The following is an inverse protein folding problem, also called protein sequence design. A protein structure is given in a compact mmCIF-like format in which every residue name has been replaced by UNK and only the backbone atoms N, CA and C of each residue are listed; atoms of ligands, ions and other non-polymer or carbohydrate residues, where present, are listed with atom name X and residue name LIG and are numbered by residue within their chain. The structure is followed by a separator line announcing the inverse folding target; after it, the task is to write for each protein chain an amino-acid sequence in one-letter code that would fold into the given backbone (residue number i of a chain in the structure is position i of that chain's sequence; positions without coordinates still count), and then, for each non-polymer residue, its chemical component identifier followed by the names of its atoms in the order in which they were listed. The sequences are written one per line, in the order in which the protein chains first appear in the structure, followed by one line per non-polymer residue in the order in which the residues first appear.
data_IF_487897533073
#
_entry.id   IF_487897533073
#
_cell.length_a   1.000
_cell.length_b   1.000
_cell.length_c   1.000
_cell.angle_alpha   90.00
_cell.angle_beta   90.00
_cell.angle_gamma   90.00
#
_symmetry.space_group_name_H-M   'P 1'
#
loop_
_entity.id
_entity.type
_entity.pdbx_description
1 polymer ?
#
# COMPACT_ATOMS: atom_id res chain seq x y z
N UNK A 1 2.73 18.61 -2.45
CA UNK A 1 3.55 17.99 -2.07
C UNK A 1 2.85 16.51 -1.01
N UNK A 2 2.94 15.25 -1.17
CA UNK A 2 1.67 14.82 -0.90
C UNK A 2 1.82 14.81 0.46
N UNK A 3 0.87 13.75 1.93
CA UNK A 3 1.45 13.40 2.85
C UNK A 3 2.07 12.30 3.03
N UNK A 4 2.08 11.54 2.38
CA UNK A 4 3.58 10.58 2.41
C UNK A 4 5.06 11.19 2.17
N UNK A 5 4.75 11.91 1.26
CA UNK A 5 6.09 12.53 1.09
C UNK A 5 6.79 13.83 2.07
N UNK A 6 5.34 14.39 2.93
CA UNK A 6 5.66 15.24 3.96
C UNK A 6 6.11 14.21 5.02
N UNK A 7 5.34 13.22 5.45
CA UNK A 7 5.73 12.35 6.36
C UNK A 7 7.37 11.62 5.98
N UNK A 8 7.29 11.25 5.44
CA UNK A 8 8.86 10.89 5.16
C UNK A 8 10.03 12.13 5.32
N UNK A 9 9.60 13.10 5.13
CA UNK A 9 10.70 14.14 5.33
C UNK A 9 11.20 14.93 6.62
N UNK A 10 9.45 14.58 7.36
CA UNK A 10 9.45 15.01 8.76
C UNK A 10 10.76 13.61 9.57
N UNK A 11 10.45 13.10 9.09
CA UNK A 11 11.18 11.24 9.53
C UNK A 11 13.06 11.63 9.44
N UNK A 12 13.19 11.90 8.20
CA UNK A 12 14.26 12.03 7.98
C UNK A 12 14.92 13.61 8.94
N UNK A 13 14.60 15.07 8.77
CA UNK A 13 14.34 15.77 9.80
C UNK A 13 14.76 15.52 11.22
N UNK A 14 14.26 14.61 11.84
CA UNK A 14 14.25 14.09 12.81
C UNK A 14 15.57 12.43 13.20
N UNK A 15 16.16 12.02 12.18
CA UNK A 15 16.72 11.20 11.92
C UNK A 15 15.97 9.64 11.90
N UNK A 16 14.64 9.69 11.94
CA UNK A 16 14.11 8.37 12.14
C UNK A 16 13.38 7.77 10.85
N UNK A 17 13.04 6.62 11.43
CA UNK A 17 12.82 5.67 9.88
C UNK A 17 11.49 5.59 10.26
N UNK A 18 10.74 5.32 9.00
CA UNK A 18 8.91 5.20 8.87
C UNK A 18 8.19 4.33 9.48
N UNK A 19 7.60 3.98 10.76
CA UNK A 19 7.07 3.15 10.83
C UNK A 19 5.79 2.32 9.70
N UNK A 20 5.49 1.45 9.12
CA UNK A 20 4.20 1.20 7.97
C UNK A 20 3.65 0.42 8.66
N UNK A 21 2.58 0.57 8.95
CA UNK A 21 1.76 -0.91 9.09
C UNK A 21 0.59 -1.46 8.07
N UNK A 22 0.69 -2.60 7.89
CA UNK A 22 -0.56 -3.35 7.12
C UNK A 22 -1.70 -3.87 8.22
N UNK A 23 -2.72 -3.51 8.17
CA UNK A 23 -4.18 -4.25 8.21
C UNK A 23 -5.17 -4.65 6.89
N UNK A 24 -6.03 -5.70 7.47
CA UNK A 24 -7.06 -5.99 6.27
C UNK A 24 -8.29 -5.04 6.67
N UNK A 25 -8.58 -4.71 5.70
CA UNK A 25 -9.72 -4.03 6.32
C UNK A 25 -11.35 -4.85 6.82
N UNK A 26 -12.03 -4.52 7.61
CA UNK A 26 -12.97 -5.71 8.13
C UNK A 26 -12.35 -6.72 8.91
N UNK A 27 -11.35 -6.91 9.08
CA UNK A 27 -10.32 -8.06 10.23
C UNK A 27 -10.48 -7.33 11.45
N UNK A 28 -11.26 -7.90 12.54
CA UNK A 28 -12.58 -8.75 12.57
C UNK A 28 -13.60 -8.61 11.84
N UNK A 29 -13.70 -6.99 12.00
CA UNK A 29 -14.92 -5.80 11.26
C UNK A 29 -14.73 -4.54 11.19
N UNK A 30 -15.42 -4.00 10.40
CA UNK A 30 -14.95 -2.71 9.85
C UNK A 30 -15.19 -1.37 11.42
N UNK A 31 -15.73 -1.90 11.77
CA UNK A 31 -15.83 -0.98 13.64
C UNK A 31 -14.59 -0.70 14.16
N UNK A 32 -13.86 -2.34 14.17
CA UNK A 32 -12.52 -2.17 14.30
C UNK A 32 -11.62 -1.78 13.78
N UNK A 33 -11.65 -1.89 12.47
CA UNK A 33 -10.74 -1.45 11.52
C UNK A 33 -10.76 0.47 11.78
N UNK A 34 -11.98 0.81 11.55
CA UNK A 34 -11.56 2.22 12.22
C UNK A 34 -11.26 2.80 13.42
N UNK A 35 -11.72 2.12 14.57
CA UNK A 35 -10.84 2.11 15.73
C UNK A 35 -9.41 2.24 15.49
N UNK A 36 -8.38 0.99 15.07
CA UNK A 36 -7.54 0.78 14.66
C UNK A 36 -6.94 1.98 13.29
N UNK A 37 -7.36 2.69 12.84
CA UNK A 37 -7.03 3.84 11.80
C UNK A 37 -6.98 4.53 12.93
N UNK A 38 -7.48 5.27 13.97
CA UNK A 38 -7.64 6.37 14.91
C UNK A 38 -6.58 6.05 15.59
N UNK A 39 -6.29 4.86 16.27
CA UNK A 39 -5.28 4.62 17.34
C UNK A 39 -3.73 4.81 16.72
N UNK A 40 -3.56 4.56 15.53
CA UNK A 40 -2.32 4.02 14.93
C UNK A 40 -1.54 5.32 15.21
N UNK A 41 -1.83 6.68 14.77
CA UNK A 41 -1.00 7.77 15.46
C UNK A 41 0.01 7.47 17.07
N UNK A 42 -1.16 7.10 17.99
CA UNK A 42 -0.10 7.04 19.12
C UNK A 42 0.74 6.09 19.43
N UNK A 43 0.67 5.07 18.74
CA UNK A 43 1.52 4.32 18.50
C UNK A 43 2.70 4.12 17.77
N UNK A 44 2.55 5.54 16.97
CA UNK A 44 3.71 5.66 16.51
C UNK A 44 3.78 5.13 14.64
N UNK A 45 2.70 5.18 13.78
CA UNK A 45 2.30 4.41 13.21
C UNK A 45 2.54 5.70 11.56
N UNK A 46 3.50 5.83 11.20
CA UNK A 46 3.81 6.85 10.32
C UNK A 46 2.56 7.19 8.87
N UNK A 47 2.76 5.79 8.14
CA UNK A 47 1.86 5.17 7.17
C UNK A 47 1.14 4.07 7.39
N UNK A 48 -0.48 4.32 6.88
CA UNK A 48 -0.92 2.63 6.83
C UNK A 48 -1.38 2.37 5.99
N UNK A 49 -0.83 1.10 5.58
CA UNK A 49 -1.46 0.46 4.05
C UNK A 49 -2.83 -0.52 4.66
N UNK A 50 -3.79 -0.05 4.11
CA UNK A 50 -5.49 -0.97 3.99
C UNK A 50 -5.31 -1.86 3.03
N UNK A 51 -5.64 -2.95 3.52
CA UNK A 51 -5.73 -4.20 2.62
C UNK A 51 -7.27 -4.47 2.03
N UNK A 52 -7.82 -4.33 1.17
CA UNK A 52 -8.71 -4.78 0.44
C UNK A 52 -8.42 -6.36 0.84
N UNK A 53 -9.68 -6.88 1.43
CA UNK A 53 -9.97 -8.12 1.37
C UNK A 53 -10.48 -8.80 -0.07
N UNK A 54 -9.69 -9.78 -0.63
CA UNK A 54 -9.71 -10.52 -1.97
C UNK A 54 -10.14 -11.77 -2.01
N UNK A 55 -10.67 -12.62 -2.61
CA UNK A 55 -10.94 -14.17 -2.64
C UNK A 55 -10.08 -14.70 -3.25
N UNK A 56 -8.99 -14.70 -3.77
CA UNK A 56 -7.75 -15.00 -4.63
C UNK A 56 -6.86 -14.29 -4.35
N UNK A 57 -6.03 -14.22 -3.56
CA UNK A 57 -5.39 -13.23 -2.93
C UNK A 57 -3.91 -13.90 -3.47
N UNK A 58 -3.35 -14.14 -4.53
CA UNK A 58 -1.98 -14.99 -4.89
C UNK A 58 -1.04 -14.38 -4.14
N UNK A 59 -1.02 -13.01 -4.01
CA UNK A 59 1.01 -12.91 -3.51
C UNK A 59 0.24 -12.63 -1.52
N UNK A 60 -0.69 -12.83 -0.91
CA UNK A 60 -0.57 -13.03 0.30
C UNK A 60 -0.06 -13.98 0.74
N UNK A 61 0.00 -14.28 2.20
CA UNK A 61 0.44 -15.27 3.15
C UNK A 61 -0.84 -15.86 3.73
N UNK A 62 -0.91 -16.96 4.48
CA UNK A 62 -1.73 -17.55 4.89
C UNK A 62 -2.48 -16.84 6.04
N UNK A 63 -1.84 -15.88 6.81
CA UNK A 63 -2.15 -14.92 8.15
C UNK A 63 -3.18 -13.96 7.50
N UNK A 64 -2.26 -13.35 6.43
CA UNK A 64 -3.34 -12.48 5.72
C UNK A 64 -4.25 -12.83 4.82
N UNK A 65 -4.34 -14.29 4.22
CA UNK A 65 -5.77 -14.93 4.03
C UNK A 65 -6.72 -15.06 4.51
N UNK A 66 -6.45 -15.40 5.64
CA UNK A 66 -7.55 -15.89 7.23
C UNK A 66 -8.17 -14.22 7.35
N UNK A 67 -7.21 -13.58 7.37
CA UNK A 67 -7.65 -11.92 7.57
C UNK A 67 -8.78 -11.58 6.58
N UNK A 68 -8.34 -11.94 5.10
CA UNK A 68 -8.80 -11.35 4.33
C UNK A 68 -10.74 -12.51 4.04
N UNK A 69 -10.59 -13.77 4.21
CA UNK A 69 -11.42 -14.72 5.03
C UNK A 69 -13.02 -14.14 6.20
N UNK A 70 -12.44 -13.30 6.71
CA UNK A 70 -12.99 -13.30 8.29
C UNK A 70 -13.49 -11.86 7.30
N UNK A 71 -12.79 -10.86 7.12
CA UNK A 71 -13.47 -9.70 6.13
C UNK A 71 -14.87 -10.28 5.07
N UNK A 72 -14.45 -10.85 4.49
CA UNK A 72 -15.47 -11.85 3.36
C UNK A 72 -16.11 -12.40 3.84
N UNK A 73 -16.41 -12.79 5.14
CA UNK A 73 -17.42 -13.51 5.71
C UNK A 73 -18.60 -12.68 5.83
N UNK A 74 -18.38 -11.20 6.40
CA UNK A 74 -18.84 -10.07 6.74
C UNK A 74 -19.20 -9.19 5.62
N UNK A 75 -19.28 -9.58 4.58
CA UNK A 75 -19.71 -8.92 3.19
C UNK A 75 -18.79 -7.82 3.03
N UNK A 76 -17.70 -7.74 3.49
CA UNK A 76 -16.82 -6.11 3.34
C UNK A 76 -16.08 -6.03 1.50
N UNK A 77 -16.50 -4.92 1.33
CA UNK A 77 -15.91 -4.74 -0.04
C UNK A 77 -15.15 -3.34 0.01
N UNK A 78 -14.41 -3.11 -1.11
CA UNK A 78 -13.94 -1.87 -1.73
C UNK A 78 -14.82 -0.43 -1.39
N UNK A 79 -15.91 -1.35 -1.56
CA UNK A 79 -17.18 0.00 -1.68
C UNK A 79 -17.20 0.87 -0.11
N UNK A 80 -17.17 -0.18 0.67
CA UNK A 80 -17.68 0.11 2.11
C UNK A 80 -16.32 0.10 2.83
N UNK A 81 -14.77 0.31 2.44
CA UNK A 81 -13.87 0.77 3.22
C UNK A 81 -13.81 1.90 2.87
N UNK A 82 -13.75 2.28 1.24
CA UNK A 82 -13.75 3.56 1.03
C UNK A 82 -15.15 4.63 1.66
N UNK A 83 -15.72 4.09 1.85
CA UNK A 83 -17.11 4.93 2.20
C UNK A 83 -16.75 4.95 3.97
N UNK A 84 -16.32 3.76 4.77
CA UNK A 84 -15.80 3.83 6.30
C UNK A 84 -14.44 5.05 6.25
N UNK A 85 -13.28 5.11 5.66
CA UNK A 85 -11.90 6.12 4.77
C UNK A 85 -12.42 7.44 4.78
N UNK A 86 -13.66 7.43 4.24
CA UNK A 86 -14.15 8.95 3.81
C UNK A 86 -14.76 9.44 4.67
N UNK A 87 -15.04 8.99 5.92
CA UNK A 87 -15.76 9.67 7.42
C UNK A 87 -14.99 9.61 8.65
N UNK A 88 -13.78 9.26 8.09
CA UNK A 88 -12.43 9.71 8.77
C UNK A 88 -11.99 11.21 8.72
N UNK A 89 -11.92 11.96 9.16
CA UNK A 89 -10.40 13.20 9.36
C UNK A 89 -9.43 12.73 8.95
N UNK A 90 -8.75 12.94 7.67
CA UNK A 90 -7.66 12.72 7.13
C UNK A 90 -6.09 13.22 8.48
N UNK A 91 -6.90 14.24 9.26
CA UNK A 91 -5.38 15.20 10.05
C UNK A 91 -5.43 14.48 11.67
N UNK A 92 -6.57 13.26 11.50
CA UNK A 92 -6.77 12.11 12.99
C UNK A 92 -5.92 11.04 12.48
N UNK A 93 -5.49 10.64 11.32
CA UNK A 93 -4.84 9.39 11.03
C UNK A 93 -3.42 9.75 10.68
N UNK A 94 -2.64 8.17 9.97
CA UNK A 94 -1.68 8.55 8.89
C UNK A 94 -2.48 8.47 7.70
N UNK A 95 -1.26 9.58 6.79
CA UNK A 95 -1.59 8.63 5.28
C UNK A 95 -1.70 6.95 5.12
N UNK A 96 -3.24 7.05 4.31
CA UNK A 96 -3.58 5.12 4.26
C UNK A 96 -2.85 5.12 2.44
N UNK A 97 -2.71 4.23 2.61
CA UNK A 97 -2.39 3.25 0.87
C UNK A 97 -3.41 2.10 0.76
N UNK A 98 -3.77 2.81 0.01
CA UNK A 98 -4.69 1.24 -0.52
C UNK A 98 -4.01 0.12 -1.05
N UNK A 99 -4.21 -0.75 -0.20
CA UNK A 99 -3.34 -2.25 -0.56
C UNK A 99 -4.66 -3.11 -1.42
N UNK A 100 -4.36 -3.35 -2.95
CA UNK A 100 -5.79 -4.08 -3.57
C UNK A 100 -5.29 -4.85 -4.84
N UNK A 101 -5.70 -5.85 -5.20
CA UNK A 101 -5.59 -6.51 -6.35
C UNK A 101 -6.03 -5.81 -7.24
N UNK A 102 -5.79 -6.03 -8.59
CA UNK A 102 -6.24 -5.49 -10.01
C UNK A 102 -7.66 -5.51 -10.30
N UNK A 103 -7.74 -6.80 -10.01
CA UNK A 103 -9.16 -7.00 -10.69
C UNK A 103 -10.52 -6.30 -10.26
N UNK A 104 -10.58 -6.33 -8.83
CA UNK A 104 -11.43 -5.13 -8.04
C UNK A 104 -11.38 -3.68 -8.58
N UNK A 105 -10.11 -3.16 -9.11
CA UNK A 105 -9.73 -2.19 -9.39
C UNK A 105 -10.79 -1.92 -10.80
N UNK A 106 -9.84 -2.86 -11.81
CA UNK A 106 -10.70 -3.49 -13.75
C UNK A 106 -12.14 -3.01 -13.56
N UNK A 107 -12.50 -3.99 -12.57
CA UNK A 107 -14.63 -4.23 -12.72
C UNK A 107 -14.85 -3.07 -12.22
N UNK A 108 -14.61 -2.41 -11.44
CA UNK A 108 -15.15 -0.87 -11.12
C UNK A 108 -14.88 0.34 -12.24
N UNK A 109 -14.10 0.23 -13.15
CA UNK A 109 -13.11 0.93 -14.16
C UNK A 109 -12.23 2.41 -13.19
N UNK A 110 -10.54 2.25 -13.77
CA UNK A 110 -9.87 2.38 -13.31
C UNK A 110 -10.08 3.96 -13.02
N UNK A 111 -10.64 4.76 -13.52
CA UNK A 111 -10.76 6.27 -13.50
C UNK A 111 -11.74 6.69 -12.49
N UNK A 112 -12.87 5.87 -12.17
CA UNK A 112 -13.75 5.69 -11.09
C UNK A 112 -13.39 4.94 -9.90
N UNK A 113 -12.53 4.42 -9.92
CA UNK A 113 -11.73 3.82 -8.60
C UNK A 113 -10.90 4.29 -8.44
N UNK A 114 -10.78 5.32 -9.10
CA UNK A 114 -9.61 6.85 -8.46
C UNK A 114 -10.61 8.41 -8.06
N UNK A 115 -11.31 8.16 -8.56
CA UNK A 115 -12.33 8.97 -8.04
C UNK A 115 -12.75 8.91 -6.94
N UNK A 116 -13.34 7.73 -6.71
CA UNK A 116 -14.41 7.30 -5.38
C UNK A 116 -12.71 7.41 -4.21
N UNK A 117 -11.43 6.80 -4.28
CA UNK A 117 -10.38 6.64 -3.70
C UNK A 117 -10.24 8.27 -3.33
N UNK A 118 -9.94 9.17 -3.63
CA UNK A 118 -9.55 10.45 -4.18
C UNK A 118 -10.92 11.27 -3.14
N UNK A 119 -12.27 11.14 -2.97
CA UNK A 119 -13.12 11.39 -2.46
C UNK A 119 -13.11 10.98 -0.56
N UNK A 120 -12.54 9.55 -0.78
CA UNK A 120 -12.06 8.76 0.21
C UNK A 120 -10.85 9.05 1.20
N UNK A 121 -10.48 10.13 0.39
CA UNK A 121 -9.09 10.65 0.86
C UNK A 121 -7.90 9.65 1.13
N UNK A 122 -7.77 8.64 -0.10
CA UNK A 122 -6.27 7.78 -0.11
C UNK A 122 -5.44 9.04 -0.40
N UNK A 123 -4.28 8.38 -0.18
CA UNK A 123 -3.22 9.08 -0.13
C UNK A 123 -2.15 8.17 -1.49
N UNK A 124 -2.05 6.95 -1.57
CA UNK A 124 -0.99 5.97 -1.83
C UNK A 124 -2.28 4.30 -2.61
N UNK A 125 -1.54 4.24 -3.20
CA UNK A 125 -2.21 2.88 -3.97
C UNK A 125 -0.69 1.96 -4.30
N UNK A 126 -1.37 0.79 -3.51
CA UNK A 126 0.10 -0.54 -4.21
C UNK A 126 -1.08 -1.55 -5.18
N UNK A 127 -0.74 -1.96 -5.75
CA UNK A 127 -1.51 -3.17 -7.05
C UNK A 127 0.05 -4.35 -7.08
N UNK A 128 -0.55 -4.63 -6.30
CA UNK A 128 0.82 -6.09 -5.75
C UNK A 128 1.10 -6.48 -7.41
N UNK A 129 -0.50 -7.22 -8.22
CA UNK A 129 -0.39 -7.90 -9.42
C UNK A 129 -0.41 -7.30 -10.53
N UNK A 130 -0.17 -5.91 -10.39
CA UNK A 130 -0.57 -5.10 -11.56
C UNK A 130 0.97 -5.08 -12.35
N UNK A 131 1.21 -5.05 -13.50
CA UNK A 131 1.99 -5.14 -15.12
C UNK A 131 2.92 -3.36 -14.87
N UNK A 132 3.83 -3.52 -14.98
CA UNK A 132 4.26 -2.03 -15.10
C UNK A 132 4.05 -1.39 -16.25
N UNK A 133 3.51 -2.02 -17.21
CA UNK A 133 2.95 -1.90 -19.12
C UNK A 133 1.33 -1.40 -18.77
N UNK A 134 0.61 -1.50 -17.62
CA UNK A 134 -0.67 -1.03 -17.12
C UNK A 134 -0.63 0.07 -16.04
N UNK A 135 0.61 0.13 -15.48
CA UNK A 135 0.91 1.34 -14.24
C UNK A 135 0.82 2.66 -14.78
N UNK A 136 1.23 2.33 -16.46
CA UNK A 136 1.32 4.29 -16.43
C UNK A 136 -0.13 4.54 -16.86
N UNK A 137 -1.37 3.54 -17.26
CA UNK A 137 -2.78 3.87 -17.06
C UNK A 137 -3.27 4.74 -16.26
N UNK A 138 -2.82 3.30 -15.41
CA UNK A 138 -3.40 3.95 -13.54
C UNK A 138 -2.57 4.95 -13.04
N UNK A 139 -1.50 5.17 -13.52
CA UNK A 139 -1.13 6.76 -12.80
C UNK A 139 -1.48 8.07 -13.27
N UNK A 140 -1.63 7.59 -14.96
CA UNK A 140 -2.44 9.10 -15.59
C UNK A 140 -3.98 9.73 -14.65
N UNK A 141 -4.77 8.43 -14.36
CA UNK A 141 -5.69 8.97 -13.56
C UNK A 141 -4.97 9.80 -11.86
N UNK A 142 -4.46 9.05 -10.87
CA UNK A 142 -3.75 9.30 -9.86
C UNK A 142 -2.79 10.47 -9.87
N UNK A 143 -1.88 10.76 -10.88
CA UNK A 143 -1.35 12.12 -11.01
C UNK A 143 -2.49 13.34 -10.59
N UNK A 144 -3.76 13.62 -10.99
CA UNK A 144 -4.40 14.47 -10.98
C UNK A 144 -5.23 14.80 -10.28
N UNK A 145 -4.90 13.79 -9.18
CA UNK A 145 -5.91 13.68 -7.62
C UNK A 145 -4.30 14.06 -6.56
N UNK A 146 -3.30 13.79 -6.92
CA UNK A 146 -2.11 13.57 -5.48
C UNK A 146 -2.32 12.69 -5.17
N UNK A 147 -2.51 11.46 -5.51
CA UNK A 147 -2.29 9.97 -5.14
C UNK A 147 -1.20 9.44 -5.96
N UNK A 148 0.04 9.10 -4.63
CA UNK A 148 1.14 8.25 -5.38
C UNK A 148 1.27 6.85 -5.72
N UNK A 149 1.33 6.12 -6.74
CA UNK A 149 1.57 4.71 -7.00
C UNK A 149 3.00 3.98 -6.52
N UNK A 150 2.64 3.60 -5.48
CA UNK A 150 3.74 2.63 -4.66
C UNK A 150 4.15 1.74 -5.40
N UNK A 151 5.11 1.06 -6.65
CA UNK A 151 5.60 0.15 -7.27
C UNK A 151 6.19 -0.96 -6.48
N UNK A 152 6.38 -2.14 -6.78
CA UNK A 152 7.19 -2.91 -6.39
C UNK A 152 8.30 -3.67 -6.87
N UNK A 153 9.46 -3.85 -5.94
CA UNK A 153 10.53 -4.61 -6.59
C UNK A 153 10.80 -5.74 -5.58
N UNK A 154 11.06 -6.91 -6.57
CA UNK A 154 11.80 -8.22 -5.77
C UNK A 154 13.44 -8.45 -6.04
N UNK A 155 13.36 -9.44 -4.85
CA UNK A 155 15.03 -9.37 -5.93
C UNK A 155 15.17 -10.13 -6.86
N UNK A 156 14.02 -10.80 -7.61
CA UNK A 156 14.35 -11.34 -9.28
C UNK A 156 14.17 -10.22 -9.79
N UNK A 157 13.74 -8.96 -9.57
CA UNK A 157 13.64 -7.96 -10.49
C UNK A 157 15.34 -7.41 -11.37
N UNK A 158 14.67 -7.86 -12.51
CA UNK A 158 16.31 -7.60 -13.70
C UNK A 158 16.79 -6.12 -13.25
N UNK A 159 17.74 -5.31 -13.71
CA UNK A 159 18.27 -3.97 -13.18
C UNK A 159 17.78 -3.12 -14.41
N UNK A 160 17.56 -3.66 -15.64
CA UNK A 160 17.47 -2.73 -16.17
C UNK A 160 15.20 -2.52 -15.84
N UNK A 161 14.57 -3.20 -15.71
CA UNK A 161 13.18 -2.91 -14.91
C UNK A 161 13.51 -2.28 -13.60
N UNK A 162 14.11 -2.91 -13.03
CA UNK A 162 14.05 -2.10 -11.68
C UNK A 162 14.63 -0.44 -12.01
N UNK A 163 15.42 -0.37 -12.78
CA UNK A 163 15.53 1.85 -13.11
C UNK A 163 14.29 2.53 -13.32
N UNK A 164 13.68 1.38 -14.29
CA UNK A 164 12.48 2.25 -14.57
C UNK A 164 10.73 2.32 -13.75
N UNK A 165 11.56 1.15 -12.93
CA UNK A 165 10.18 1.25 -11.61
C UNK A 165 11.05 1.99 -10.03
N UNK A 166 12.20 2.23 -10.79
CA UNK A 166 12.51 3.47 -9.18
C UNK A 166 12.16 4.95 -10.07
N UNK A 167 12.76 5.59 -11.65
CA UNK A 167 11.92 6.03 -11.54
C UNK A 167 10.56 6.56 -12.06
N UNK A 168 9.73 5.38 -12.21
CA UNK A 168 7.98 5.62 -11.95
C UNK A 168 7.19 5.93 -10.57
N UNK A 169 7.94 5.34 -9.62
CA UNK A 169 7.92 5.15 -7.92
C UNK A 169 7.52 6.64 -7.52
N UNK A 170 6.33 6.48 -6.68
CA UNK A 170 5.88 7.65 -5.73
C UNK A 170 5.43 7.17 -4.30
N UNK A 171 5.63 8.33 -3.88
CA UNK A 171 6.19 8.27 -2.39
C UNK A 171 7.05 7.77 -1.59
N UNK A 172 7.11 6.21 -1.93
CA UNK A 172 8.57 5.54 -1.87
C UNK A 172 8.60 4.20 -2.63
N UNK A 173 9.65 3.36 -2.71
CA UNK A 173 9.78 2.15 -3.26
C UNK A 173 9.42 1.05 -2.36
N UNK A 174 8.52 -0.16 -2.76
CA UNK A 174 7.90 -1.51 -2.09
C UNK A 174 9.17 -2.42 -1.99
N UNK A 175 10.13 -2.72 -1.71
CA UNK A 175 11.26 -3.37 -1.85
C UNK A 175 10.88 -5.09 -1.02
N UNK A 176 10.09 -5.64 -1.84
CA UNK A 176 9.80 -7.33 -1.06
C UNK A 176 11.16 -8.34 -0.56
N UNK A 177 11.39 -7.93 0.52
CA UNK A 177 12.64 -8.53 1.29
C UNK A 177 12.57 -10.12 0.99
N UNK A 178 11.74 -10.80 0.25
CA UNK A 178 11.85 -12.41 0.71
C UNK A 178 11.06 -12.96 -0.94
N UNK A 179 11.90 -14.09 -1.43
CA UNK A 179 11.07 -14.82 -2.39
C UNK A 179 9.58 -15.74 -1.54
N UNK A 180 8.40 -15.92 -1.81
CA UNK A 180 7.57 -16.16 -1.50
C UNK A 180 6.14 -15.28 -1.15
N UNK A 181 5.62 -15.72 -0.45
CA UNK A 181 3.99 -15.14 0.39
C UNK A 181 4.70 -14.18 1.83
N UNK A 182 3.43 -13.12 2.09
CA UNK A 182 4.02 -12.63 3.22
C UNK A 182 3.73 -13.51 4.47
N UNK A 183 4.83 -13.72 5.55
CA UNK A 183 4.92 -14.66 6.22
C UNK A 183 5.91 -14.20 7.82
N UNK A 184 5.75 -14.07 9.04
CA UNK A 184 6.66 -14.12 9.95
C UNK A 184 7.94 -15.08 9.84
N UNK A 185 8.96 -14.69 9.35
CA UNK A 185 10.18 -15.59 9.83
C UNK A 185 11.31 -14.71 10.27
N UNK A 186 12.32 -15.72 11.38
CA UNK A 186 13.39 -15.00 12.33
C UNK A 186 14.59 -14.24 11.29
N UNK A 187 14.89 -14.43 9.73
CA UNK A 187 15.52 -13.91 9.46
C UNK A 187 16.04 -12.95 7.90
N UNK A 188 16.74 -12.67 7.63
CA UNK A 188 16.35 -11.60 6.48
C UNK A 188 17.81 -12.40 5.52
N UNK A 189 17.29 -12.08 4.33
CA UNK A 189 18.37 -12.25 3.34
C UNK A 189 19.94 -11.77 3.59
N UNK A 190 21.01 -12.53 3.01
CA UNK A 190 22.19 -11.69 3.22
C UNK A 190 22.44 -10.89 2.57
N UNK A 191 21.85 -10.77 1.16
CA UNK A 191 22.16 -9.81 0.22
C UNK A 191 21.48 -8.59 0.42
N UNK A 192 20.33 -8.48 1.39
CA UNK A 192 19.25 -7.65 1.34
C UNK A 192 20.28 -5.86 1.40
N UNK A 193 21.12 -5.98 2.17
CA UNK A 193 22.02 -4.83 2.30
C UNK A 193 21.96 -4.47 1.02
N UNK A 194 23.49 -5.05 0.05
CA UNK A 194 23.73 -4.95 -1.24
C UNK A 194 22.64 -4.17 -1.89
N UNK A 195 21.70 -4.93 -2.08
CA UNK A 195 20.17 -4.64 -2.84
C UNK A 195 19.60 -3.24 -2.09
N UNK A 196 19.62 -2.98 -1.19
CA UNK A 196 19.18 -1.15 -0.67
C UNK A 196 20.54 -0.87 -1.05
N UNK A 197 21.52 -0.65 -0.79
CA UNK A 197 22.66 0.23 -1.30
C UNK A 197 22.76 0.45 -3.30
N UNK A 198 21.92 -0.83 -3.87
CA UNK A 198 21.92 -0.79 -5.50
C UNK A 198 20.58 0.08 -5.72
N UNK A 199 19.59 -0.08 -4.80
CA UNK A 199 18.79 0.72 -5.31
C UNK A 199 18.61 2.47 -5.33
N UNK A 200 19.23 2.57 -3.38
CA UNK A 200 19.78 3.91 -3.93
C UNK A 200 20.59 4.45 -4.50
N UNK A 201 21.36 3.62 -5.30
CA UNK A 201 23.03 4.40 -6.57
C UNK A 201 21.57 4.81 -7.46
N UNK A 202 20.09 4.37 -7.51
CA UNK A 202 19.72 4.64 -8.74
C UNK A 202 18.39 5.84 -8.40
N UNK A 203 18.30 6.06 -7.06
CA UNK A 203 16.85 7.00 -6.65
C UNK A 203 17.55 8.27 -6.27
#
# INVERSE_FOLDING_TARGET
MGRIEERFAQLRRRNKKAFIAFITAGDPNLQITRELILSFPSVGVDILELGVPFSDPLADGATIQSASERALSQSVSLLKILELTKQIDRKRRPPLVLFTYYNPVHKLGIERFVELSAKASIEGLIIPDLPLEEAEEVRKFLHRREMDLILLLAPTTKKERMKIICQHSQGFIYYISRLGTTGARDTLPSDLKEKIEEIRKIT
#
